data_IF_938356185796
#
_entry.id   IF_938356185796
#
_cell.length_a   1.000
_cell.length_b   1.000
_cell.length_c   1.000
_cell.angle_alpha   90.00
_cell.angle_beta   90.00
_cell.angle_gamma   90.00
#
_symmetry.space_group_name_H-M   'P 1'
#
loop_
_entity.id
_entity.type
_entity.pdbx_description
1 polymer ?
#
# COMPACT_ATOMS: atom_id res chain seq x y z
N UNK A 1 -12.04 6.97 27.02
CA UNK A 1 -11.91 6.65 25.58
C UNK A 1 -11.54 5.60 25.19
N UNK A 2 -12.06 4.89 24.52
CA UNK A 2 -11.89 3.50 23.83
C UNK A 2 -10.19 3.71 23.17
N UNK A 3 -9.12 2.85 23.17
CA UNK A 3 -8.13 2.37 22.15
C UNK A 3 -8.61 2.13 21.24
N UNK A 4 -7.97 3.25 19.87
CA UNK A 4 -8.51 2.08 18.27
C UNK A 4 -7.43 1.46 18.18
N UNK A 5 -7.51 0.14 18.16
CA UNK A 5 -6.83 -0.91 17.73
C UNK A 5 -6.74 -0.67 16.23
N UNK A 6 -5.17 -0.95 15.62
CA UNK A 6 -4.79 -1.12 14.56
C UNK A 6 -6.03 -2.11 13.45
N UNK A 7 -6.73 -1.82 12.59
CA UNK A 7 -7.42 -2.83 11.87
C UNK A 7 -6.16 -3.70 10.87
N UNK A 8 -6.46 -5.18 10.98
CA UNK A 8 -5.97 -5.99 9.83
C UNK A 8 -6.01 -5.76 8.68
N UNK A 9 -5.35 -5.69 7.60
CA UNK A 9 -5.85 -5.52 5.94
C UNK A 9 -6.27 -7.11 5.57
N UNK A 10 -7.00 -6.88 4.84
CA UNK A 10 -7.48 -8.07 4.27
C UNK A 10 -6.38 -8.28 2.94
N UNK A 11 -5.92 -9.71 2.51
CA UNK A 11 -5.30 -10.06 1.70
C UNK A 11 -5.98 -9.05 0.41
N UNK A 12 -4.43 -8.62 -0.31
CA UNK A 12 -4.57 -7.63 -1.40
C UNK A 12 -4.56 -6.59 -1.35
N UNK A 13 -5.48 -6.29 0.14
CA UNK A 13 -5.50 -4.29 0.38
C UNK A 13 -4.45 -3.87 0.54
N UNK A 14 -3.56 -4.69 1.21
CA UNK A 14 -2.02 -4.20 1.58
C UNK A 14 -1.25 -3.74 -0.40
N UNK A 15 -1.38 -4.51 -1.01
CA UNK A 15 -0.77 -4.34 -2.48
C UNK A 15 -1.52 -3.10 -3.11
N UNK A 16 -2.77 -2.67 -3.16
CA UNK A 16 -3.62 -1.69 -3.65
C UNK A 16 -2.72 -0.50 -2.52
N UNK A 17 -2.43 -0.50 -1.65
CA UNK A 17 -2.23 0.54 -0.84
C UNK A 17 -0.47 0.87 -0.60
N UNK A 18 0.14 -0.22 -1.25
CA UNK A 18 1.60 0.44 -1.64
C UNK A 18 1.95 0.32 -2.98
N UNK A 19 0.65 0.07 -3.96
CA UNK A 19 0.78 1.10 -4.98
C UNK A 19 0.32 2.01 -5.22
N UNK A 20 -0.57 2.66 -4.50
CA UNK A 20 -1.10 4.29 -4.44
C UNK A 20 -0.09 5.10 -3.56
N UNK A 21 0.89 4.55 -2.70
CA UNK A 21 1.76 5.29 -1.88
C UNK A 21 3.04 5.50 -3.02
N UNK A 22 3.43 4.63 -3.84
CA UNK A 22 4.44 4.88 -5.16
C UNK A 22 3.72 5.53 -6.12
N UNK A 23 2.27 5.36 -6.32
CA UNK A 23 1.99 6.54 -7.23
C UNK A 23 2.49 8.13 -7.18
N UNK A 24 2.65 8.29 -5.92
CA UNK A 24 2.84 9.67 -5.17
C UNK A 24 4.79 10.12 -5.18
N UNK A 25 5.40 8.89 -5.59
CA UNK A 25 6.76 8.97 -6.05
C UNK A 25 7.43 7.52 -5.59
N UNK A 26 8.47 7.39 -6.00
CA UNK A 26 9.41 6.31 -5.48
C UNK A 26 9.79 6.29 -3.87
N UNK A 27 9.72 5.56 -3.32
CA UNK A 27 9.92 5.16 -1.73
C UNK A 27 10.71 3.92 -1.60
N UNK A 28 11.29 3.91 -0.13
CA UNK A 28 11.90 2.35 0.59
C UNK A 28 10.59 2.29 1.16
N UNK A 29 10.97 1.10 2.11
CA UNK A 29 9.91 0.08 2.93
C UNK A 29 9.58 0.68 3.97
N UNK A 30 10.03 1.24 4.48
CA UNK A 30 10.02 2.05 5.51
C UNK A 30 9.03 3.70 5.47
N UNK A 31 9.32 4.16 4.68
CA UNK A 31 8.52 5.15 4.21
C UNK A 31 7.21 4.87 3.84
N UNK A 32 7.09 3.73 2.98
CA UNK A 32 5.78 3.50 2.27
C UNK A 32 5.14 2.71 3.79
N UNK A 33 5.40 2.04 4.58
CA UNK A 33 4.82 1.44 6.07
C UNK A 33 4.33 2.76 6.66
N UNK A 34 5.17 3.81 6.21
CA UNK A 34 4.91 5.12 7.06
C UNK A 34 3.92 5.81 6.55
N UNK A 35 3.71 6.28 5.30
CA UNK A 35 3.15 6.90 4.70
C UNK A 35 1.93 6.35 4.60
N UNK A 36 1.43 5.12 4.76
CA UNK A 36 -0.27 4.22 5.09
C UNK A 36 -0.45 4.36 6.25
N UNK A 37 0.36 4.61 7.29
CA UNK A 37 0.24 4.82 8.54
C UNK A 37 -0.54 6.35 8.94
N UNK A 38 0.36 7.18 8.11
CA UNK A 38 -0.08 8.71 8.06
C UNK A 38 -1.56 9.00 7.37
N UNK A 39 -1.51 8.57 6.42
CA UNK A 39 -3.09 8.65 5.45
C UNK A 39 -3.83 8.16 5.71
N UNK A 40 -4.10 6.83 7.00
CA UNK A 40 -4.88 6.20 7.01
C UNK A 40 -5.23 6.89 8.68
N UNK A 41 -4.49 7.56 9.07
CA UNK A 41 -4.40 8.49 10.57
C UNK A 41 -4.11 7.27 11.69
N UNK A 42 -3.22 6.53 11.74
CA UNK A 42 -2.85 5.50 12.79
C UNK A 42 -3.84 3.88 12.43
N UNK A 43 -5.11 4.56 11.46
CA UNK A 43 -5.54 3.18 11.29
C UNK A 43 -5.07 1.71 10.61
N UNK A 44 -4.23 2.36 10.10
CA UNK A 44 -3.50 1.02 9.67
C UNK A 44 -1.62 1.14 9.80
N UNK A 45 -1.31 0.02 10.83
CA UNK A 45 0.09 -0.23 10.75
C UNK A 45 0.48 -1.19 10.14
N UNK A 46 1.38 -0.72 9.62
CA UNK A 46 2.05 -1.98 8.84
C UNK A 46 3.40 -2.67 9.01
N UNK A 47 3.19 -4.19 8.88
CA UNK A 47 4.89 -4.74 9.84
C UNK A 47 5.60 -5.26 8.77
N UNK A 48 6.56 -5.27 9.14
CA UNK A 48 7.54 -6.06 8.00
C UNK A 48 7.07 -6.93 7.63
N UNK A 49 6.92 -8.12 8.24
CA UNK A 49 6.27 -9.52 8.00
C UNK A 49 4.84 -9.53 6.90
N UNK A 50 4.42 -8.07 6.90
CA UNK A 50 3.47 -8.26 5.83
C UNK A 50 4.02 -7.61 4.79
N UNK A 51 4.70 -6.32 5.02
CA UNK A 51 5.31 -5.52 4.00
C UNK A 51 5.89 -5.83 3.02
N UNK A 52 7.08 -6.63 3.45
CA UNK A 52 8.01 -7.35 2.69
C UNK A 52 7.50 -8.14 1.88
N UNK A 53 6.94 -9.21 1.84
CA UNK A 53 6.36 -10.17 0.93
C UNK A 53 5.39 -9.94 -0.16
N UNK A 54 4.40 -8.34 0.55
CA UNK A 54 3.57 -7.63 -0.78
C UNK A 54 5.02 -7.11 -1.74
N UNK A 55 5.92 -6.09 -1.45
CA UNK A 55 6.70 -5.66 -2.72
C UNK A 55 7.55 -6.93 -3.12
N UNK A 56 7.78 -7.93 -2.47
CA UNK A 56 8.30 -9.05 -3.45
C UNK A 56 6.95 -9.36 -4.45
N UNK A 57 6.05 -9.79 -4.23
CA UNK A 57 4.93 -10.21 -4.87
C UNK A 57 4.63 -8.83 -6.12
N UNK A 58 4.69 -7.97 -5.63
CA UNK A 58 4.55 -6.51 -6.81
C UNK A 58 5.80 -6.58 -7.57
N UNK A 59 6.99 -6.49 -7.28
CA UNK A 59 8.19 -6.64 -8.46
C UNK A 59 8.24 -8.10 -9.11
N UNK A 60 7.94 -9.30 -8.51
CA UNK A 60 7.45 -10.21 -9.36
C UNK A 60 6.79 -9.70 -10.57
N UNK A 61 5.78 -9.38 -10.02
CA UNK A 61 4.47 -9.44 -11.17
C UNK A 61 4.51 -8.37 -11.86
N UNK A 62 5.98 -7.59 -11.83
CA UNK A 62 6.13 -6.62 -12.22
C UNK A 62 5.69 -4.92 -12.51
N UNK A 63 4.57 -4.80 -11.27
CA UNK A 63 4.30 -3.70 -10.84
C UNK A 63 5.38 -2.84 -10.19
N UNK A 64 6.40 -3.04 -9.81
CA UNK A 64 7.21 -2.03 -8.95
C UNK A 64 8.97 -2.34 -9.36
N UNK A 65 9.49 -1.59 -9.30
CA UNK A 65 11.14 -2.45 -9.59
C UNK A 65 11.82 -1.50 -8.60
N UNK A 66 12.52 -2.58 -8.01
CA UNK A 66 13.40 -2.24 -7.12
C UNK A 66 15.31 -1.31 -7.48
N UNK A 67 15.42 -0.79 -6.77
CA UNK A 67 17.02 -0.39 -6.84
C UNK A 67 17.48 0.15 -5.32
N UNK A 68 18.45 0.41 -5.52
CA UNK A 68 19.40 0.92 -3.98
C UNK A 68 19.51 2.16 -4.27
N UNK A 69 19.59 3.11 -2.68
CA UNK A 69 19.49 4.20 -2.71
C UNK A 69 20.15 4.54 -1.30
N UNK A 70 20.06 5.81 -1.10
CA UNK A 70 20.43 6.13 0.25
C UNK A 70 19.38 6.79 0.59
N UNK A 71 18.87 6.50 1.80
CA UNK A 71 17.85 7.34 2.16
C UNK A 71 18.44 8.82 3.02
N UNK A 72 17.14 9.20 3.91
CA UNK A 72 17.19 10.43 4.17
C UNK A 72 18.35 10.51 5.68
N UNK A 73 18.60 9.49 6.45
CA UNK A 73 19.12 8.59 7.13
C UNK A 73 20.61 8.64 6.60
N UNK A 74 21.14 8.48 5.41
CA UNK A 74 22.12 8.04 5.06
C UNK A 74 22.63 6.87 4.86
N UNK A 75 21.37 5.86 5.24
CA UNK A 75 21.81 4.83 4.67
C UNK A 75 21.10 3.77 3.39
N UNK A 76 21.57 3.10 3.11
CA UNK A 76 21.39 2.07 2.35
C UNK A 76 20.41 1.78 1.86
N UNK A 77 19.13 1.94 1.39
CA UNK A 77 17.91 1.34 1.06
C UNK A 77 17.76 0.90 -0.12
N UNK A 78 16.32 0.13 -0.19
CA UNK A 78 16.14 -0.49 -1.54
C UNK A 78 14.80 0.40 -1.71
N UNK A 79 14.81 1.00 -2.68
CA UNK A 79 13.66 2.08 -2.89
C UNK A 79 12.81 1.36 -4.23
N UNK A 80 11.64 1.65 -4.26
CA UNK A 80 10.53 0.99 -5.38
C UNK A 80 9.85 1.94 -5.77
N UNK A 81 10.06 1.90 -7.63
CA UNK A 81 9.62 2.58 -8.43
C UNK A 81 8.01 1.85 -9.26
N UNK A 82 6.56 2.84 -9.36
CA UNK A 82 5.81 2.13 -9.60
C UNK A 82 5.82 2.46 -11.19
N UNK A 83 5.43 1.09 -12.28
CA UNK A 83 5.84 0.96 -13.25
C UNK A 83 4.67 1.70 -14.04
N UNK A 84 4.43 1.30 -15.20
CA UNK A 84 3.37 1.71 -16.30
C UNK A 84 2.50 0.67 -16.24
N UNK A 85 2.93 -0.41 -15.87
CA UNK A 85 1.94 -1.64 -15.46
C UNK A 85 1.32 -1.62 -14.16
N UNK A 86 2.42 -1.27 -13.19
CA UNK A 86 1.53 -1.18 -11.98
C UNK A 86 0.77 0.37 -11.98
N UNK A 87 0.87 1.14 -12.32
CA UNK A 87 -0.63 2.46 -12.61
C UNK A 87 -1.32 1.50 -13.28
N UNK A 88 -1.02 0.85 -14.73
CA UNK A 88 -2.18 0.42 -14.38
C UNK A 88 -2.97 -0.70 -13.90
N UNK A 89 -2.36 -1.36 -13.06
CA UNK A 89 -3.06 -2.02 -12.14
C UNK A 89 -3.67 -1.45 -10.82
N UNK A 90 -3.16 -0.24 -10.26
CA UNK A 90 -3.65 0.34 -9.22
C UNK A 90 -5.15 1.36 -9.74
N UNK A 91 -5.15 1.41 -11.04
CA UNK A 91 -6.31 2.23 -12.05
C UNK A 91 -7.45 1.06 -11.58
N UNK A 92 -7.05 -0.20 -12.16
CA UNK A 92 -8.07 -1.35 -12.05
C UNK A 92 -8.49 -1.83 -10.31
N UNK A 93 -7.66 -2.23 -9.78
CA UNK A 93 -7.87 -2.54 -8.61
C UNK A 93 -8.80 -1.58 -7.60
N UNK A 94 -8.44 -0.21 -7.94
CA UNK A 94 -8.94 0.66 -6.93
C UNK A 94 -10.35 0.85 -7.69
N UNK A 95 -10.74 0.66 -8.93
CA UNK A 95 -11.62 0.72 -9.32
C UNK A 95 -12.60 -0.41 -8.66
N UNK A 96 -12.01 -1.71 -8.73
CA UNK A 96 -12.46 -3.08 -7.98
C UNK A 96 -13.37 -2.80 -6.78
N UNK A 97 -12.32 -2.35 -6.11
CA UNK A 97 -12.22 -1.62 -4.68
C UNK A 97 -13.55 -1.04 -4.28
N UNK A 98 -13.73 0.34 -5.14
CA UNK A 98 -15.19 1.02 -5.10
C UNK A 98 -16.26 0.67 -5.07
N UNK A 99 -16.04 -0.19 -6.28
CA UNK A 99 -17.21 -1.47 -6.61
C UNK A 99 -17.72 -2.47 -5.42
N UNK A 100 -16.79 -2.77 -4.88
CA UNK A 100 -17.20 -3.69 -3.77
C UNK A 100 -17.47 -3.38 -2.68
N UNK A 101 -16.80 -1.94 -1.91
CA UNK A 101 -17.66 -1.10 -1.29
C UNK A 101 -18.91 -0.76 -0.92
N UNK A 102 -19.36 0.15 -2.10
CA UNK A 102 -20.30 1.09 -2.35
C UNK A 102 -21.74 -0.63 -2.26
N UNK A 103 -20.77 -1.85 -2.49
CA UNK A 103 -22.01 -3.15 -2.78
C UNK A 103 -22.45 -3.47 -1.26
N UNK A 104 -20.91 -3.39 -0.77
CA UNK A 104 -21.15 -3.62 0.74
C UNK A 104 -22.02 -2.58 1.74
N UNK A 105 -21.53 -1.26 1.26
CA UNK A 105 -22.68 -0.48 1.85
C UNK A 105 -24.13 -0.59 1.35
N UNK A 106 -24.23 -0.65 0.50
CA UNK A 106 -25.51 -1.10 0.28
C UNK A 106 -26.50 -2.42 1.29
N UNK A 107 -25.76 -2.88 0.97
CA UNK A 107 -25.96 -4.58 2.24
C UNK A 107 -26.20 -3.77 3.49
N UNK A 108 -25.35 -3.28 3.94
CA UNK A 108 -24.77 -2.73 5.58
C UNK A 108 -26.32 -1.82 6.08
N UNK A 109 -26.73 -0.90 4.67
CA UNK A 109 -27.89 0.29 4.73
C UNK A 109 -27.13 1.26 4.63
N UNK A 110 -25.84 1.37 4.92
CA UNK A 110 -25.46 2.87 4.97
C UNK A 110 -26.20 3.98 3.48
N UNK A 111 -26.36 5.02 3.80
CA UNK A 111 -26.60 5.70 2.85
C UNK A 111 -25.58 6.27 1.54
#
# INVERSE_FOLDING_TARGET
MARTTPAELLPGTLDLLVLRTLAAGRNHGYGIAQRVRELSRDVFQVGESSLYPALQRLTLDGYITPEWGVSENNRRARYYTLTAAGRKQLAAERAEFERVVAAMRMVLGFA
#
